data_IF_026971621348
#
_entry.id   IF_026971621348
#
_cell.length_a   1.000
_cell.length_b   1.000
_cell.length_c   1.000
_cell.angle_alpha   90.00
_cell.angle_beta   90.00
_cell.angle_gamma   90.00
#
_symmetry.space_group_name_H-M   'P 1'
#
loop_
_entity.id
_entity.type
_entity.pdbx_description
1 polymer ?
#
# COMPACT_ATOMS: atom_id res chain seq x y z
N UNK A 1 9.58 -4.04 3.87
CA UNK A 1 8.52 -4.13 2.69
C UNK A 1 9.15 -3.80 1.48
N UNK A 2 9.70 -2.41 0.69
CA UNK A 2 10.07 -2.54 -0.88
C UNK A 2 12.01 -2.05 -0.40
N UNK A 3 12.84 -2.66 -1.88
CA UNK A 3 14.35 -2.84 -1.76
C UNK A 3 14.25 -0.81 -1.84
N UNK A 4 13.90 -0.28 -2.46
CA UNK A 4 14.05 1.69 -2.33
C UNK A 4 13.19 2.00 -2.85
N UNK A 5 13.18 3.65 -2.48
CA UNK A 5 12.04 4.49 -2.77
C UNK A 5 11.59 4.78 -4.01
N UNK A 6 12.61 4.43 -5.05
CA UNK A 6 12.69 5.01 -6.32
C UNK A 6 11.54 3.42 -7.04
N UNK A 7 12.08 2.66 -6.31
CA UNK A 7 11.51 0.95 -6.93
C UNK A 7 10.11 1.00 -6.55
N UNK A 8 9.45 1.11 -5.63
CA UNK A 8 8.26 1.35 -4.83
C UNK A 8 7.49 2.61 -5.78
N UNK A 9 8.10 4.04 -5.74
CA UNK A 9 7.52 4.94 -6.80
C UNK A 9 6.95 4.13 -8.10
N UNK A 10 8.30 3.14 -9.21
CA UNK A 10 7.77 2.37 -10.26
C UNK A 10 6.39 1.70 -10.24
N UNK A 11 6.68 1.03 -8.67
CA UNK A 11 5.45 0.10 -9.03
C UNK A 11 4.16 0.59 -8.85
N UNK A 12 3.91 1.20 -7.73
CA UNK A 12 2.86 1.99 -7.63
C UNK A 12 2.18 2.95 -9.48
N UNK A 13 3.23 3.54 -9.66
CA UNK A 13 2.62 3.91 -11.36
C UNK A 13 2.38 3.40 -12.11
N UNK A 14 2.96 2.00 -12.25
CA UNK A 14 2.44 0.71 -12.93
C UNK A 14 1.29 0.03 -11.96
N UNK A 15 0.45 0.39 -11.51
CA UNK A 15 -0.59 0.07 -10.78
C UNK A 15 -0.64 -1.49 -10.17
N UNK A 16 1.11 -1.88 -9.73
CA UNK A 16 1.09 -3.02 -9.04
C UNK A 16 0.89 -2.92 -7.88
N UNK A 17 0.48 -1.65 -6.92
CA UNK A 17 0.89 -1.72 -5.46
C UNK A 17 -1.34 -1.59 -5.25
N UNK A 18 -1.94 -1.96 -4.64
CA UNK A 18 -3.06 -1.83 -4.16
C UNK A 18 -3.20 -2.18 -2.62
N UNK A 19 -3.77 -1.12 -1.95
CA UNK A 19 -3.95 -0.66 -0.08
C UNK A 19 -5.72 -1.30 -0.29
N UNK A 20 -5.90 -2.16 0.89
CA UNK A 20 -7.73 -2.53 0.81
C UNK A 20 -8.13 -2.77 -0.18
N UNK A 21 -7.26 -3.66 -1.06
CA UNK A 21 -8.16 -3.41 -2.64
C UNK A 21 -8.47 -2.57 -3.49
N UNK A 22 -7.95 -1.16 -3.03
CA UNK A 22 -8.00 0.09 -4.08
C UNK A 22 -6.28 -0.11 -4.74
N UNK A 23 -6.22 0.19 -5.83
CA UNK A 23 -5.26 0.60 -6.46
C UNK A 23 -4.34 2.09 -6.29
N UNK A 24 -3.34 1.51 -5.97
CA UNK A 24 -2.56 3.20 -5.38
C UNK A 24 -2.10 3.89 -6.72
N UNK A 25 -2.02 4.75 -6.94
CA UNK A 25 -2.33 5.98 -8.12
C UNK A 25 -0.79 6.55 -7.61
N UNK A 26 -1.00 7.32 -6.44
CA UNK A 26 -0.13 8.46 -5.77
C UNK A 26 0.65 7.73 -4.91
N UNK A 27 2.18 7.53 -4.95
CA UNK A 27 3.03 7.23 -4.07
C UNK A 27 2.90 7.90 -2.73
N UNK A 28 2.71 9.40 -3.03
CA UNK A 28 2.78 10.51 -2.19
C UNK A 28 1.26 10.78 -1.00
N UNK A 29 0.44 9.28 -1.70
CA UNK A 29 -1.35 9.46 -1.30
C UNK A 29 -0.59 9.04 0.73
N UNK A 30 -1.57 9.82 1.22
CA UNK A 30 -1.39 10.10 2.88
C UNK A 30 -2.64 8.62 3.20
N UNK A 31 -2.14 7.89 3.97
CA UNK A 31 -3.16 6.76 4.59
C UNK A 31 -3.52 7.94 6.07
N UNK A 32 -4.63 8.40 6.06
CA UNK A 32 -4.82 8.08 7.51
C UNK A 32 -6.20 7.56 8.58
N UNK A 33 -6.43 7.68 9.58
CA UNK A 33 -7.17 6.83 10.37
C UNK A 33 -8.60 5.85 9.64
N UNK A 34 -9.19 7.15 8.82
CA UNK A 34 -9.94 7.02 8.08
C UNK A 34 -9.91 5.89 6.72
N UNK A 35 -8.34 5.23 6.20
CA UNK A 35 -8.19 4.00 5.88
C UNK A 35 -8.05 3.36 6.42
N UNK A 36 -8.05 3.03 8.31
CA UNK A 36 -7.29 1.49 8.78
C UNK A 36 -8.70 0.46 9.04
N UNK A 37 -8.59 -0.62 8.91
CA UNK A 37 -9.63 -1.69 9.00
C UNK A 37 -9.42 -1.64 10.57
N UNK A 38 -10.72 -1.39 11.70
CA UNK A 38 -10.97 -1.58 12.55
C UNK A 38 -9.60 -0.53 13.04
N UNK A 39 -9.60 0.47 12.60
CA UNK A 39 -8.42 1.60 13.14
C UNK A 39 -7.21 0.90 13.62
N UNK A 40 -7.07 -0.03 12.41
CA UNK A 40 -5.62 -1.21 12.99
C UNK A 40 -4.83 -1.21 12.15
N UNK A 41 -5.78 -1.87 11.20
CA UNK A 41 -4.63 -2.45 10.31
C UNK A 41 -4.96 -1.70 8.46
N UNK A 42 -4.09 -1.89 7.81
CA UNK A 42 -3.85 -1.56 6.43
C UNK A 42 -3.14 -3.01 5.58
N UNK A 43 -4.17 -3.47 4.48
CA UNK A 43 -3.86 -4.68 3.72
C UNK A 43 -3.14 -3.96 2.38
N UNK A 44 -1.73 -4.14 2.75
CA UNK A 44 -1.01 -3.98 0.99
C UNK A 44 -0.78 -4.83 0.49
N UNK A 45 -1.19 -4.92 -1.06
CA UNK A 45 -1.06 -5.85 -1.80
C UNK A 45 0.09 -5.40 -2.66
N UNK A 46 1.32 -6.17 -2.99
CA UNK A 46 1.92 -6.21 -4.55
C UNK A 46 1.89 -7.35 -5.68
N UNK A 47 1.29 -6.44 -6.35
CA UNK A 47 1.46 -7.43 -7.22
C UNK A 47 0.08 -8.18 -7.43
N UNK A 48 -0.29 -9.84 -7.89
CA UNK A 48 -1.43 -10.68 -7.38
C UNK A 48 -1.12 -11.57 -6.16
N UNK A 49 0.00 -11.70 -5.66
CA UNK A 49 0.24 -12.80 -4.81
C UNK A 49 0.98 -12.22 -3.53
N UNK A 50 1.55 -10.73 -3.24
CA UNK A 50 2.59 -10.67 -2.41
C UNK A 50 0.81 -10.03 -1.45
N UNK A 51 0.94 -10.24 -0.08
CA UNK A 51 -0.04 -9.42 0.70
C UNK A 51 0.91 -9.28 1.68
N UNK A 52 0.64 -8.19 2.72
CA UNK A 52 1.24 -7.36 3.79
C UNK A 52 0.43 -7.22 4.36
N UNK A 53 -0.20 -7.51 5.89
CA UNK A 53 -0.37 -6.43 6.94
C UNK A 53 0.26 -5.47 7.48
N UNK A 54 -0.21 -4.28 7.38
CA UNK A 54 0.77 -3.31 8.13
C UNK A 54 -0.62 -3.36 9.50
N UNK A 55 0.41 -2.98 10.29
CA UNK A 55 -0.44 -2.33 11.99
C UNK A 55 0.17 -1.22 11.88
N UNK A 56 -1.11 -0.16 11.88
CA UNK A 56 -0.94 1.29 12.72
C UNK A 56 -1.08 0.84 14.35
N UNK A 57 0.16 0.96 14.89
CA UNK A 57 0.69 1.25 16.33
C UNK A 57 0.73 3.21 16.62
#
# INVERSE_FOLDING_TARGET
VFASKGETKKLIQGGGVSVNKEKVSDANQLFTTAHLINEQFIVVQKGKKNYFLLIAE
#
